data_IF_952108121509
#
_entry.id   IF_952108121509
#
_cell.length_a   1.000
_cell.length_b   1.000
_cell.length_c   1.000
_cell.angle_alpha   90.00
_cell.angle_beta   90.00
_cell.angle_gamma   90.00
#
_symmetry.space_group_name_H-M   'P 1'
#
loop_
_entity.id
_entity.type
_entity.pdbx_description
1 polymer ?
#
# COMPACT_ATOMS: atom_id res chain seq x y z
N UNK A 1 24.40 -27.81 -9.20
CA UNK A 1 23.47 -27.80 -8.21
C UNK A 1 22.14 -26.90 -9.26
N UNK A 2 20.68 -27.45 -9.36
CA UNK A 2 19.44 -26.65 -10.12
C UNK A 2 19.38 -25.84 -8.92
N UNK A 3 19.52 -24.28 -9.77
CA UNK A 3 19.15 -22.88 -8.98
C UNK A 3 17.47 -23.19 -9.05
N UNK A 4 16.95 -23.66 -7.97
CA UNK A 4 15.43 -23.49 -7.68
C UNK A 4 15.17 -21.91 -7.89
N UNK A 5 15.36 -21.70 -8.51
CA UNK A 5 14.14 -19.99 -9.23
C UNK A 5 12.55 -20.01 -8.58
N UNK A 6 12.84 -19.74 -7.32
CA UNK A 6 11.36 -19.03 -6.97
C UNK A 6 10.87 -17.92 -7.85
N UNK A 7 9.57 -18.34 -8.13
CA UNK A 7 8.66 -17.53 -8.98
C UNK A 7 7.60 -17.15 -7.40
N UNK A 8 8.09 -15.38 -7.09
CA UNK A 8 6.78 -14.65 -6.54
C UNK A 8 5.55 -13.78 -7.42
N UNK A 9 4.54 -14.73 -6.73
CA UNK A 9 3.14 -14.08 -8.10
C UNK A 9 2.01 -13.89 -7.00
N UNK A 10 1.16 -13.31 -7.17
CA UNK A 10 0.92 -11.95 -8.69
C UNK A 10 0.59 -10.89 -7.92
N UNK A 11 0.85 -10.84 -6.66
CA UNK A 11 0.67 -9.27 -6.15
C UNK A 11 1.77 -8.42 -5.77
N UNK A 12 1.84 -7.49 -6.74
CA UNK A 12 2.82 -6.61 -6.45
C UNK A 12 2.22 -5.25 -6.67
N UNK A 13 2.14 -4.30 -5.54
CA UNK A 13 1.72 -3.03 -5.73
C UNK A 13 2.45 -1.18 -5.25
N UNK A 14 1.97 -0.31 -5.21
CA UNK A 14 2.91 0.74 -4.23
C UNK A 14 1.81 0.55 -3.30
N UNK A 15 2.44 0.51 -2.33
CA UNK A 15 2.00 1.22 -0.76
C UNK A 15 2.22 2.37 -0.44
N UNK A 16 1.26 3.63 -0.91
CA UNK A 16 1.41 4.68 -0.38
C UNK A 16 1.47 5.17 1.23
N UNK A 17 2.65 5.40 1.58
CA UNK A 17 2.64 5.36 3.06
C UNK A 17 2.20 6.31 3.90
N UNK A 18 1.30 7.02 4.26
CA UNK A 18 0.27 8.03 4.84
C UNK A 18 0.27 8.01 6.22
N UNK A 19 1.21 9.23 6.89
CA UNK A 19 0.93 8.75 8.72
C UNK A 19 -0.53 9.93 9.38
N UNK A 20 -1.07 9.59 9.56
CA UNK A 20 -2.86 9.59 9.69
C UNK A 20 -2.22 11.02 11.12
N UNK A 21 -2.44 12.13 10.40
CA UNK A 21 -2.14 13.73 11.25
C UNK A 21 -3.58 14.46 11.03
N UNK A 22 -3.58 15.38 11.84
CA UNK A 22 -4.40 16.79 11.33
C UNK A 22 -4.51 17.16 10.34
N UNK A 23 -3.65 17.24 9.73
CA UNK A 23 -2.81 17.79 8.38
C UNK A 23 -3.52 17.06 6.70
N UNK A 24 -3.67 15.96 7.05
CA UNK A 24 -3.75 14.69 6.69
C UNK A 24 -5.44 14.55 6.56
N UNK A 25 -6.32 14.59 7.36
CA UNK A 25 -7.63 14.59 7.47
C UNK A 25 -7.92 15.77 7.11
N UNK A 26 -7.71 17.05 7.44
CA UNK A 26 -8.09 17.82 7.06
C UNK A 26 -8.00 18.43 5.71
N UNK A 27 -7.06 17.94 4.68
CA UNK A 27 -6.59 17.72 3.27
C UNK A 27 -7.71 16.98 2.85
N UNK A 28 -7.81 15.81 3.05
CA UNK A 28 -9.24 14.85 2.89
C UNK A 28 -10.45 15.45 2.75
N UNK A 29 -11.19 16.11 3.94
CA UNK A 29 -12.04 17.07 4.22
C UNK A 29 -12.24 17.92 2.62
N UNK A 30 -10.89 18.80 2.76
CA UNK A 30 -10.76 19.63 1.35
C UNK A 30 -10.96 19.43 -0.11
N UNK A 31 -10.72 17.90 0.11
CA UNK A 31 -11.32 17.47 -1.16
C UNK A 31 -12.50 16.31 -1.84
N UNK A 32 -13.52 16.44 -0.90
CA UNK A 32 -14.23 15.51 -0.21
C UNK A 32 -14.71 14.47 -0.02
N UNK A 33 -13.47 13.98 0.38
CA UNK A 33 -13.19 12.81 0.71
C UNK A 33 -13.94 12.12 2.74
N UNK A 34 -14.75 12.98 2.80
CA UNK A 34 -15.79 12.92 4.13
C UNK A 34 -15.41 11.57 4.66
N UNK A 35 -16.22 10.35 3.65
CA UNK A 35 -16.02 9.08 3.84
C UNK A 35 -14.96 8.43 4.63
N UNK A 36 -13.97 8.46 3.71
CA UNK A 36 -12.58 8.06 4.13
C UNK A 36 -12.42 8.51 5.23
N UNK A 37 -12.12 10.06 6.17
CA UNK A 37 -12.25 10.42 6.99
C UNK A 37 -12.65 9.92 8.10
N UNK A 38 -14.00 9.74 7.88
CA UNK A 38 -15.11 9.11 9.06
C UNK A 38 -14.84 7.46 9.43
N UNK A 39 -14.05 7.24 8.23
CA UNK A 39 -13.84 5.36 8.10
C UNK A 39 -12.39 5.55 8.48
N UNK A 40 -11.48 6.21 8.91
CA UNK A 40 -10.08 6.03 9.48
C UNK A 40 -10.19 6.21 10.73
N UNK A 41 -11.19 7.73 11.19
CA UNK A 41 -11.65 7.30 12.63
C UNK A 41 -12.20 6.96 13.31
N UNK A 42 -13.38 5.92 12.75
CA UNK A 42 -13.93 4.96 13.25
C UNK A 42 -12.98 3.48 13.38
N UNK A 43 -11.85 3.31 12.70
CA UNK A 43 -10.68 2.26 12.65
C UNK A 43 -9.76 2.81 13.82
N UNK A 44 -9.52 4.01 13.96
CA UNK A 44 -8.66 4.53 15.21
C UNK A 44 -9.72 4.45 16.12
N UNK A 45 -10.62 4.61 16.43
CA UNK A 45 -10.99 4.53 18.05
C UNK A 45 -11.24 3.05 18.31
N UNK A 46 -11.47 2.02 16.97
CA UNK A 46 -11.67 0.52 17.76
C UNK A 46 -10.14 -0.30 17.86
N UNK A 47 -9.28 0.24 17.19
CA UNK A 47 -7.86 0.03 17.16
C UNK A 47 -7.58 -1.13 16.22
N UNK A 48 -8.43 -1.26 15.01
CA UNK A 48 -8.54 -2.93 13.75
C UNK A 48 -8.24 -1.64 12.78
N UNK A 49 -7.43 -2.53 11.96
CA UNK A 49 -7.16 -2.12 10.67
C UNK A 49 -7.95 -2.58 9.51
N UNK A 50 -8.10 -2.42 8.53
CA UNK A 50 -9.21 -3.23 7.00
C UNK A 50 -8.65 -2.62 6.01
N UNK A 51 -8.26 -3.00 5.03
CA UNK A 51 -8.63 -2.81 3.65
C UNK A 51 -10.03 -2.95 3.25
N UNK A 52 -9.84 -1.54 2.25
CA UNK A 52 -11.21 -1.12 1.27
C UNK A 52 -10.80 -1.25 -0.39
N UNK A 53 -11.82 -1.84 -0.77
CA UNK A 53 -11.49 -1.53 -2.50
C UNK A 53 -12.53 -0.08 -2.93
N UNK A 54 -11.54 0.71 -3.47
CA UNK A 54 -12.69 2.21 -3.52
C UNK A 54 -12.76 1.99 -4.99
N UNK A 55 -13.72 3.22 -5.67
CA UNK A 55 -13.83 3.53 -7.18
C UNK A 55 -12.34 4.46 -7.30
N UNK A 56 -12.75 4.78 -8.67
CA UNK A 56 -11.49 5.46 -9.22
C UNK A 56 -11.79 6.93 -9.04
N UNK A 57 -13.00 7.30 -8.71
CA UNK A 57 -13.22 9.08 -8.12
C UNK A 57 -12.16 9.17 -6.63
N UNK A 58 -12.64 8.07 -5.65
CA UNK A 58 -12.05 8.46 -4.52
C UNK A 58 -10.46 8.42 -4.48
N UNK A 59 -9.64 7.50 -5.41
CA UNK A 59 -8.42 7.39 -5.66
C UNK A 59 -7.68 8.29 -6.30
N UNK A 60 -8.48 9.39 -7.06
CA UNK A 60 -8.05 10.36 -7.75
C UNK A 60 -8.18 11.29 -6.51
N UNK A 61 -9.40 11.79 -5.10
CA UNK A 61 -8.85 11.91 -4.64
C UNK A 61 -7.60 12.38 -3.59
N UNK A 62 -7.62 10.87 -3.42
CA UNK A 62 -6.40 10.36 -2.55
C UNK A 62 -5.00 10.44 -3.22
N UNK A 63 -4.88 10.64 -5.07
CA UNK A 63 -3.71 11.05 -5.29
C UNK A 63 -2.65 11.99 -5.49
N UNK A 64 -3.62 13.30 -4.14
CA UNK A 64 -2.70 14.37 -4.23
C UNK A 64 -2.20 14.35 -2.71
N UNK A 65 -2.41 12.88 -2.25
CA UNK A 65 -1.80 13.27 -0.60
C UNK A 65 -0.49 12.57 -1.25
N UNK A 66 0.57 13.36 0.43
CA UNK A 66 1.93 13.06 0.26
C UNK A 66 2.43 11.60 1.02
N UNK A 67 3.00 10.80 0.78
CA UNK A 67 3.31 9.54 1.72
C UNK A 67 4.56 9.12 1.34
N UNK A 68 5.08 8.44 1.55
CA UNK A 68 6.32 7.29 1.55
C UNK A 68 5.72 6.19 0.47
N UNK A 69 6.33 5.89 -0.89
CA UNK A 69 6.04 5.25 -1.30
C UNK A 69 7.10 3.78 -1.02
N UNK A 70 5.71 2.27 -1.06
CA UNK A 70 7.24 1.27 -0.98
C UNK A 70 6.75 -0.02 -1.57
N UNK A 71 7.57 -0.58 -1.87
CA UNK A 71 6.72 -2.07 -3.01
C UNK A 71 5.82 -2.38 -1.79
N UNK A 72 4.73 -2.48 -2.43
CA UNK A 72 3.78 -3.68 -1.78
C UNK A 72 3.52 -4.85 -1.91
N UNK A 73 2.38 -5.88 -1.38
CA UNK A 73 1.57 -6.57 -2.33
C UNK A 73 2.59 -7.81 -1.71
N UNK A 74 2.12 -9.32 -1.58
CA UNK A 74 2.72 -10.41 -0.59
C UNK A 74 3.57 -10.82 -1.67
N UNK A 75 3.23 -11.31 -2.77
CA UNK A 75 4.43 -11.97 -3.55
C UNK A 75 5.52 -10.69 -3.79
N UNK A 76 5.79 -9.73 -3.85
CA UNK A 76 6.48 -8.76 -3.74
C UNK A 76 7.68 -8.36 -2.20
N UNK A 77 7.01 -8.75 -1.18
CA UNK A 77 7.41 -8.80 0.37
C UNK A 77 7.56 -10.17 0.21
N UNK A 78 7.50 -11.25 -0.05
CA UNK A 78 8.22 -12.30 -0.40
C UNK A 78 9.76 -12.46 -0.96
N UNK A 79 9.24 -12.30 -1.94
CA UNK A 79 10.45 -11.81 -3.04
C UNK A 79 11.52 -11.20 -2.51
N UNK A 80 11.27 -9.75 -1.41
CA UNK A 80 12.35 -9.11 -0.65
C UNK A 80 13.24 -10.08 -0.06
N UNK A 81 12.07 -10.60 0.65
CA UNK A 81 12.74 -11.40 2.04
C UNK A 81 13.58 -12.29 1.22
N UNK A 82 13.36 -13.12 0.30
CA UNK A 82 13.64 -14.29 -0.37
C UNK A 82 15.08 -13.77 -1.05
N UNK A 83 15.38 -12.33 -1.37
CA UNK A 83 16.42 -11.84 -2.04
C UNK A 83 17.82 -11.11 -0.85
N UNK A 84 17.11 -11.00 0.21
CA UNK A 84 17.77 -10.58 1.60
C UNK A 84 18.70 -12.09 2.07
N UNK A 85 17.80 -13.61 2.06
CA UNK A 85 18.29 -14.56 2.10
C UNK A 85 19.09 -15.15 1.48
N UNK A 86 19.56 -14.59 -0.14
CA UNK A 86 20.93 -15.11 -0.34
C UNK A 86 19.88 -15.24 -2.13
N UNK A 87 18.86 -16.23 -2.13
CA UNK A 87 18.01 -16.20 -3.65
C UNK A 87 18.08 -15.38 -4.13
N UNK A 88 17.62 -16.10 -5.12
CA UNK A 88 17.31 -15.07 -6.92
C UNK A 88 16.04 -14.66 -7.15
N UNK A 89 14.57 -14.81 -6.35
CA UNK A 89 13.40 -14.79 -6.51
C UNK A 89 13.13 -13.84 -8.02
N UNK A 90 11.70 -14.42 -8.57
CA UNK A 90 11.32 -13.78 -9.44
C UNK A 90 10.20 -13.25 -9.72
N UNK A 91 10.42 -12.19 -9.25
CA UNK A 91 8.35 -11.28 -9.26
C UNK A 91 7.91 -10.87 -10.26
N UNK A 92 7.01 -11.77 -10.28
CA UNK A 92 6.01 -10.81 -11.52
C UNK A 92 5.85 -9.71 -11.15
N UNK A 93 5.54 -8.51 -12.00
CA UNK A 93 4.72 -7.39 -11.69
C UNK A 93 4.13 -6.63 -12.65
N UNK A 94 3.10 -6.42 -12.52
CA UNK A 94 1.61 -6.08 -13.12
C UNK A 94 2.27 -4.73 -13.74
N UNK A 95 2.76 -3.18 -13.18
CA UNK A 95 2.64 -2.64 -13.18
C UNK A 95 4.16 -1.67 -13.66
N UNK A 96 4.80 -0.80 -14.62
CA UNK A 96 5.92 -0.83 -14.83
C UNK A 96 6.32 0.67 -13.58
N UNK A 97 5.21 0.87 -12.75
CA UNK A 97 5.41 2.18 -11.92
C UNK A 97 6.10 1.34 -10.85
N UNK A 98 6.24 0.28 -10.49
CA UNK A 98 6.15 -0.65 -9.39
C UNK A 98 8.26 -0.74 -9.31
N UNK A 99 8.31 -0.33 -10.61
CA UNK A 99 9.87 -1.02 -10.93
C UNK A 99 11.02 -0.58 -10.07
N UNK A 100 10.66 1.22 -9.88
CA UNK A 100 11.78 2.27 -9.20
C UNK A 100 11.96 1.42 -7.69
N UNK A 101 10.69 0.40 -6.93
CA UNK A 101 10.67 0.70 -6.00
C UNK A 101 11.05 -1.17 -5.96
N UNK A 102 11.28 -1.69 -6.73
CA UNK A 102 12.30 -3.39 -6.28
C UNK A 102 13.45 -2.92 -5.84
N UNK A 103 14.05 -3.76 -5.01
CA UNK A 103 15.09 -3.87 -4.80
C UNK A 103 16.45 -4.62 -5.48
N UNK A 104 17.90 -4.46 -5.81
CA UNK A 104 18.41 -5.60 -6.24
C UNK A 104 18.43 -6.78 -5.88
N UNK A 105 18.83 -7.80 -6.32
CA UNK A 105 18.78 -9.40 -6.42
C UNK A 105 17.40 -9.85 -6.59
N UNK A 106 16.41 -8.90 -7.44
CA UNK A 106 14.88 -9.89 -7.65
C UNK A 106 15.31 -9.42 -8.95
N UNK A 107 14.89 -10.54 -9.90
CA UNK A 107 14.56 -10.95 -11.27
C UNK A 107 13.21 -10.43 -11.59
N UNK A 108 12.99 -9.52 -12.63
CA UNK A 108 12.02 -9.04 -12.71
C UNK A 108 11.93 -9.50 -14.21
N UNK A 109 10.83 -9.93 -15.05
CA UNK A 109 10.79 -10.61 -16.25
C UNK A 109 9.56 -8.83 -16.64
N UNK A 110 10.02 -9.01 -18.56
CA UNK A 110 9.61 -7.74 -19.09
C UNK A 110 7.85 -7.36 -18.50
N UNK A 111 8.02 -6.10 -18.24
CA UNK A 111 6.29 -5.70 -17.73
C UNK A 111 5.63 -5.71 -19.20
N UNK A 112 3.98 -6.06 -19.10
CA UNK A 112 3.52 -6.40 -20.39
C UNK A 112 2.25 -5.69 -20.42
N UNK A 113 2.25 -4.54 -19.13
CA UNK A 113 0.32 -4.41 -18.82
C UNK A 113 1.26 -3.02 -18.72
N UNK A 114 0.18 -2.03 -18.83
CA UNK A 114 -0.11 -0.78 -18.25
C UNK A 114 -1.40 -0.39 -17.25
N UNK A 115 -1.16 0.44 -15.93
CA UNK A 115 -2.06 0.54 -14.95
C UNK A 115 -1.47 0.87 -13.58
N UNK A 116 -2.01 1.38 -13.46
CA UNK A 116 -2.11 2.20 -11.96
C UNK A 116 -2.26 1.37 -10.82
N UNK A 117 -1.23 0.89 -9.76
CA UNK A 117 -2.11 -0.18 -8.76
C UNK A 117 -1.16 0.24 -7.52
N UNK A 118 -2.08 1.38 -6.71
CA UNK A 118 -1.68 2.29 -5.71
C UNK A 118 -2.75 1.34 -4.57
N UNK A 119 -2.07 1.25 -3.09
CA UNK A 119 -2.57 0.81 -2.37
C UNK A 119 -2.62 2.48 -1.46
N UNK A 120 -3.45 3.26 -0.42
CA UNK A 120 -3.27 4.27 -0.02
C UNK A 120 -3.13 3.80 1.79
N UNK A 121 -1.94 3.64 2.42
CA UNK A 121 -1.89 3.07 3.49
C UNK A 121 -1.87 3.89 4.78
N UNK A 122 -2.99 4.43 5.05
CA UNK A 122 -3.02 5.29 6.28
C UNK A 122 -2.73 3.90 8.19
N UNK A 123 -1.43 4.48 8.39
CA UNK A 123 -0.91 4.65 9.16
C UNK A 123 -1.35 5.18 10.93
N UNK A 124 -1.62 4.77 11.65
CA UNK A 124 -1.58 5.08 13.13
C UNK A 124 -1.72 4.44 14.01
N UNK A 125 -0.56 5.19 15.04
CA UNK A 125 -0.39 4.88 16.18
C UNK A 125 -1.34 4.94 17.46
N UNK A 126 -0.75 3.89 18.26
CA UNK A 126 -1.35 3.41 20.11
C UNK A 126 -1.10 4.75 20.60
N UNK A 127 -2.24 5.65 21.36
CA UNK A 127 -1.85 6.87 21.88
C UNK A 127 -2.73 7.66 22.10
N UNK A 128 -2.94 8.99 21.96
CA UNK A 128 -3.86 10.13 22.02
C UNK A 128 -4.01 10.56 20.89
N UNK A 129 -4.46 10.55 20.42
CA UNK A 129 -5.14 11.81 18.47
C UNK A 129 -5.95 12.08 18.95
N UNK A 130 -5.70 13.44 19.27
CA UNK A 130 -6.70 14.96 19.92
C UNK A 130 -7.63 14.16 21.13
N UNK A 131 -8.88 14.00 21.56
CA UNK A 131 -9.34 13.23 22.13
C UNK A 131 -10.07 11.97 22.06
N UNK A 132 -9.13 10.94 21.43
CA UNK A 132 -8.76 9.66 20.74
C UNK A 132 -8.18 9.17 21.69
N UNK A 133 -8.70 7.88 22.18
CA UNK A 133 -7.48 6.96 22.32
C UNK A 133 -7.60 5.56 21.87
N UNK A 134 -6.09 5.60 21.35
CA UNK A 134 -6.27 4.68 20.43
C UNK A 134 -5.63 3.24 20.85
N UNK A 135 -6.49 2.39 21.28
CA UNK A 135 -5.70 1.21 21.64
C UNK A 135 -4.37 0.29 21.25
N UNK A 136 -4.58 0.01 19.79
CA UNK A 136 -3.47 -0.05 18.88
C UNK A 136 -2.80 0.40 17.93
N UNK A 137 -1.46 0.25 17.73
CA UNK A 137 -1.45 1.15 16.37
C UNK A 137 -1.42 -0.33 15.23
N UNK A 138 -2.18 0.66 14.16
CA UNK A 138 -2.67 -0.30 12.60
C UNK A 138 -2.66 0.65 11.98
N UNK A 139 -3.24 -0.16 10.38
CA UNK A 139 -4.00 1.25 9.57
C UNK A 139 -5.33 0.70 8.84
N UNK A 140 -5.67 1.49 8.13
CA UNK A 140 -6.73 1.43 7.11
C UNK A 140 -6.10 1.35 5.99
N UNK A 141 -6.27 0.69 4.51
CA UNK A 141 -5.52 0.66 3.22
C UNK A 141 -7.15 0.80 2.14
N UNK A 142 -7.21 1.80 1.42
CA UNK A 142 -8.13 2.27 0.18
C UNK A 142 -6.78 1.87 -0.78
N UNK A 143 -7.57 0.51 -1.59
CA UNK A 143 -6.91 -0.30 -2.59
C UNK A 143 -7.95 0.58 -3.97
N UNK A 144 -7.11 1.39 -4.87
CA UNK A 144 -7.58 1.16 -6.20
C UNK A 144 -6.84 0.19 -7.31
N UNK A 145 -7.16 -0.78 -7.30
CA UNK A 145 -6.26 -1.94 -7.87
C UNK A 145 -7.58 -2.70 -9.19
N UNK A 146 -7.46 -1.95 -10.52
CA UNK A 146 -7.98 -2.02 -11.17
C UNK A 146 -7.19 -3.54 -12.18
N UNK A 147 -5.98 -4.11 -11.66
CA UNK A 147 -5.53 -4.85 -12.45
C UNK A 147 -5.32 -6.36 -11.77
N UNK A 148 -5.50 -6.42 -10.30
CA UNK A 148 -5.29 -7.71 -9.53
C UNK A 148 -7.04 -7.79 -9.01
N UNK A 149 -7.93 -7.20 -9.61
CA UNK A 149 -9.90 -7.26 -9.05
C UNK A 149 -10.18 -8.16 -10.15
#
# INVERSE_FOLDING_TARGET
MSIVKVLCGFNSNIDRVIKVSNGVLNELERTGATNVVETILSHMKSGKGKEYVVDRDIALMLSHLRGEDRLGGNAANVAKVLSLLGDEPMLNIVSPDVLPLVPEGIIVPPVSTEGECVHYVFEFERGYFENIFIKNSDRVIFTYDPLNS
#
